data_IF_188702124875
#
_entry.id   IF_188702124875
#
_cell.length_a   1.000
_cell.length_b   1.000
_cell.length_c   1.000
_cell.angle_alpha   90.00
_cell.angle_beta   90.00
_cell.angle_gamma   90.00
#
_symmetry.space_group_name_H-M   'P 1'
#
loop_
_entity.id
_entity.type
_entity.pdbx_description
1 polymer ?
#
# COMPACT_ATOMS: atom_id res chain seq x y z
N UNK A 1 -23.78 -22.37 -16.93
CA UNK A 1 -21.99 -21.87 -17.88
C UNK A 1 -21.80 -20.65 -16.67
N UNK A 2 -21.22 -20.58 -15.86
CA UNK A 2 -21.33 -19.30 -14.82
C UNK A 2 -19.43 -18.64 -15.42
N UNK A 3 -19.88 -17.44 -15.74
CA UNK A 3 -18.59 -16.73 -16.08
C UNK A 3 -17.75 -16.36 -14.97
N UNK A 4 -16.41 -16.83 -15.12
CA UNK A 4 -15.07 -16.42 -14.79
C UNK A 4 -15.05 -14.95 -14.81
N UNK A 5 -14.99 -14.03 -14.01
CA UNK A 5 -14.34 -13.10 -13.77
C UNK A 5 -12.94 -13.37 -13.45
N UNK A 6 -12.13 -12.66 -14.06
CA UNK A 6 -10.77 -12.01 -14.20
C UNK A 6 -9.99 -11.08 -13.31
N UNK A 7 -10.06 -11.27 -12.44
CA UNK A 7 -9.12 -10.38 -11.73
C UNK A 7 -7.72 -10.60 -12.34
N UNK A 8 -7.92 -8.90 -13.29
CA UNK A 8 -6.23 -8.64 -13.93
C UNK A 8 -6.03 -7.62 -11.93
N UNK A 9 -4.78 -8.77 -11.89
CA UNK A 9 -3.55 -7.96 -11.25
C UNK A 9 -2.80 -7.28 -11.70
N UNK A 10 -2.57 -5.89 -11.78
CA UNK A 10 -1.74 -4.87 -12.85
C UNK A 10 -0.36 -4.68 -11.86
N UNK A 11 0.71 -5.81 -12.30
CA UNK A 11 2.33 -5.83 -11.58
C UNK A 11 2.82 -4.72 -12.11
N UNK A 12 3.38 -3.54 -11.60
CA UNK A 12 4.25 -2.59 -12.35
C UNK A 12 5.33 -3.35 -12.13
N UNK A 13 6.46 -3.91 -13.32
CA UNK A 13 7.77 -3.87 -13.27
C UNK A 13 8.54 -2.25 -13.54
N UNK A 14 8.88 -2.28 -12.33
CA UNK A 14 9.98 -1.59 -12.19
C UNK A 14 11.62 -2.12 -12.57
N UNK A 15 11.75 -1.60 -13.85
CA UNK A 15 12.61 -1.83 -14.86
C UNK A 15 14.59 -1.34 -13.79
N UNK A 16 15.08 -2.24 -13.27
CA UNK A 16 16.43 -2.10 -12.88
C UNK A 16 17.58 -2.09 -13.51
N UNK A 17 17.76 -0.72 -14.14
CA UNK A 17 18.88 -0.96 -15.25
C UNK A 17 20.68 -0.84 -13.64
N UNK A 18 21.31 -1.92 -14.02
CA UNK A 18 22.38 -2.56 -13.00
C UNK A 18 23.59 -1.22 -13.88
N UNK A 19 24.18 -0.18 -13.04
CA UNK A 19 25.39 0.27 -13.24
C UNK A 19 26.22 0.13 -12.53
N UNK A 20 27.56 -0.88 -13.37
CA UNK A 20 28.24 -1.02 -12.36
C UNK A 20 29.77 -0.12 -12.10
N UNK A 21 29.25 0.54 -10.81
CA UNK A 21 30.60 1.36 -10.63
C UNK A 21 31.31 0.89 -9.38
N UNK A 22 32.51 0.64 -9.27
CA UNK A 22 33.30 0.46 -8.41
C UNK A 22 33.59 1.23 -7.05
N UNK A 23 33.18 1.34 -5.91
CA UNK A 23 33.81 2.35 -4.77
C UNK A 23 33.76 1.71 -3.63
N UNK A 24 34.80 1.86 -3.00
CA UNK A 24 35.54 0.85 -1.97
C UNK A 24 34.68 1.35 -0.80
N UNK A 25 34.65 0.48 0.27
CA UNK A 25 34.11 0.87 1.80
C UNK A 25 34.71 2.17 2.55
N UNK A 26 33.75 2.60 3.23
CA UNK A 26 34.32 3.69 4.04
C UNK A 26 33.83 2.95 5.23
N UNK A 27 35.17 3.21 6.48
CA UNK A 27 35.14 2.47 7.52
C UNK A 27 34.06 3.37 8.57
N UNK A 28 33.35 2.55 9.46
CA UNK A 28 32.12 3.01 10.46
C UNK A 28 32.35 4.23 11.10
N UNK A 29 31.30 5.25 10.68
CA UNK A 29 31.19 6.36 11.20
C UNK A 29 29.80 5.87 12.36
N UNK A 30 30.08 6.11 13.34
CA UNK A 30 28.90 5.87 14.61
C UNK A 30 28.11 7.06 13.58
N UNK A 31 27.12 6.73 13.65
CA UNK A 31 25.76 8.10 13.15
C UNK A 31 25.19 7.88 14.51
N UNK A 32 25.93 8.50 15.65
CA UNK A 32 24.33 8.73 16.53
C UNK A 32 23.41 9.86 16.33
N UNK A 33 21.95 8.98 16.07
CA UNK A 33 20.43 9.35 15.89
C UNK A 33 20.09 10.70 16.19
N UNK A 34 20.69 11.95 15.76
CA UNK A 34 19.84 12.94 16.23
C UNK A 34 18.46 12.72 17.19
N UNK A 35 18.72 13.28 18.52
CA UNK A 35 17.77 13.30 19.15
C UNK A 35 16.31 13.86 18.91
N UNK A 36 15.42 13.00 18.25
CA UNK A 36 14.12 13.35 18.18
C UNK A 36 13.26 14.06 19.58
N UNK A 37 13.78 15.62 19.19
CA UNK A 37 12.75 16.28 20.33
C UNK A 37 11.27 16.33 19.64
N UNK A 38 10.54 15.72 20.93
CA UNK A 38 9.50 15.26 21.05
C UNK A 38 8.49 16.66 21.12
N UNK A 39 8.61 17.84 20.17
CA UNK A 39 7.72 18.74 20.05
C UNK A 39 6.74 18.36 18.80
N UNK A 40 5.50 17.10 18.77
CA UNK A 40 4.76 16.92 18.25
C UNK A 40 4.13 18.00 18.06
N UNK A 41 3.74 18.38 16.37
CA UNK A 41 2.77 19.65 15.93
C UNK A 41 1.76 19.19 16.50
N UNK A 42 1.42 20.31 17.63
CA UNK A 42 -0.22 20.39 17.89
C UNK A 42 -1.06 20.05 16.66
N UNK A 43 -1.49 19.77 16.48
CA UNK A 43 -2.28 19.32 15.25
C UNK A 43 -3.36 18.42 16.12
N UNK A 44 -4.36 19.04 16.39
CA UNK A 44 -5.42 18.34 16.74
C UNK A 44 -6.94 17.32 15.63
N UNK A 45 -5.41 16.49 15.11
CA UNK A 45 -6.13 15.95 14.04
C UNK A 45 -7.45 14.91 13.97
N UNK A 46 -7.57 15.11 15.45
CA UNK A 46 -8.71 14.18 16.04
C UNK A 46 -10.30 14.98 15.61
N UNK A 47 -10.06 16.50 16.27
CA UNK A 47 -10.67 17.07 16.15
C UNK A 47 -11.01 17.47 14.33
N UNK A 48 -10.49 18.10 14.00
CA UNK A 48 -10.17 18.08 12.68
C UNK A 48 -11.02 17.01 11.87
N UNK A 49 -11.03 15.95 11.99
CA UNK A 49 -11.62 14.60 11.94
C UNK A 49 -13.27 14.35 11.66
N UNK A 50 -13.18 15.04 13.33
CA UNK A 50 -14.70 15.00 14.18
C UNK A 50 -15.68 16.15 13.08
N UNK A 51 -14.93 17.51 12.87
CA UNK A 51 -15.52 18.05 12.07
C UNK A 51 -15.94 17.68 10.94
N UNK A 52 -15.14 17.30 10.12
CA UNK A 52 -15.58 16.89 8.72
C UNK A 52 -16.56 16.02 8.51
N UNK A 53 -16.42 15.08 9.37
CA UNK A 53 -17.12 13.79 9.63
C UNK A 53 -18.84 14.82 9.39
N UNK A 54 -18.70 15.19 10.86
CA UNK A 54 -19.95 16.29 11.33
C UNK A 54 -20.60 16.90 10.10
N UNK A 55 -19.91 17.88 8.88
CA UNK A 55 -20.20 18.73 8.15
C UNK A 55 -20.87 17.40 6.94
N UNK A 56 -20.20 16.63 6.61
CA UNK A 56 -21.18 15.48 6.20
C UNK A 56 -22.44 14.58 6.36
N UNK A 57 -22.46 15.05 7.64
CA UNK A 57 -23.94 14.07 8.03
C UNK A 57 -23.45 12.86 8.73
N UNK A 58 -22.33 12.68 9.01
CA UNK A 58 -21.80 11.60 9.63
C UNK A 58 -21.48 11.93 11.23
N UNK A 59 -22.13 12.43 12.04
CA UNK A 59 -22.62 13.06 12.89
C UNK A 59 -22.22 11.62 14.11
N UNK A 60 -22.90 10.80 13.95
CA UNK A 60 -23.26 9.41 14.58
C UNK A 60 -21.78 8.38 14.92
N UNK A 61 -20.85 8.69 14.02
CA UNK A 61 -19.38 7.95 13.91
C UNK A 61 -18.20 9.25 14.39
N UNK A 62 -18.73 10.66 13.86
CA UNK A 62 -17.69 11.49 14.29
C UNK A 62 -17.24 11.81 16.10
N UNK A 63 -18.16 11.48 16.88
CA UNK A 63 -18.13 11.60 18.81
C UNK A 63 -16.98 9.98 19.11
N UNK A 64 -17.41 9.25 18.35
CA UNK A 64 -16.71 7.90 18.26
C UNK A 64 -15.35 7.96 17.82
N UNK A 65 -15.05 8.72 16.90
CA UNK A 65 -13.72 8.56 16.18
C UNK A 65 -12.63 8.92 16.83
N UNK A 66 -11.64 8.16 16.52
CA UNK A 66 -10.06 8.37 17.46
C UNK A 66 -8.87 8.91 16.17
N UNK A 67 -8.14 9.40 16.72
CA UNK A 67 -6.60 9.61 15.63
C UNK A 67 -5.44 9.39 16.21
N UNK A 68 -4.56 8.32 15.87
CA UNK A 68 -3.17 7.95 16.71
C UNK A 68 -2.18 8.07 16.11
N UNK A 69 -0.96 7.97 16.10
CA UNK A 69 0.00 7.34 15.81
C UNK A 69 0.64 6.48 16.16
N UNK A 70 0.60 5.75 14.74
CA UNK A 70 1.27 3.95 15.35
C UNK A 70 2.40 3.99 14.72
N UNK A 71 3.84 3.72 15.26
CA UNK A 71 4.72 3.66 14.79
C UNK A 71 5.07 1.85 14.63
N UNK A 72 4.17 1.24 14.24
CA UNK A 72 3.70 -0.36 13.93
C UNK A 72 3.57 -0.31 12.21
N UNK A 73 3.38 0.58 11.55
CA UNK A 73 2.87 1.45 10.61
C UNK A 73 4.67 1.48 9.80
N UNK A 74 4.50 -0.11 8.74
CA UNK A 74 6.19 0.30 8.63
C UNK A 74 6.03 0.97 6.70
N UNK A 75 5.50 1.02 6.08
CA UNK A 75 5.21 0.72 4.50
C UNK A 75 3.83 1.68 4.55
N UNK A 76 3.01 2.04 4.99
CA UNK A 76 1.62 2.63 4.92
C UNK A 76 1.96 3.91 5.86
N UNK A 77 1.08 5.37 5.04
CA UNK A 77 1.50 6.57 5.91
C UNK A 77 -0.12 6.48 6.87
N UNK A 78 -1.04 5.81 6.47
CA UNK A 78 -2.25 5.46 7.51
C UNK A 78 -2.88 4.47 7.30
N UNK A 79 -3.69 4.29 8.06
CA UNK A 79 -4.79 3.33 8.13
C UNK A 79 -5.87 3.58 8.69
N UNK A 80 -7.33 3.36 8.31
CA UNK A 80 -8.64 3.29 8.95
C UNK A 80 -9.12 1.95 9.25
N UNK A 81 -9.36 1.58 10.41
CA UNK A 81 -10.30 0.70 11.02
C UNK A 81 -12.00 1.44 11.47
N UNK A 82 -12.72 0.55 10.63
CA UNK A 82 -14.02 1.59 10.93
C UNK A 82 -14.54 0.53 11.82
N UNK A 83 -14.30 -0.60 12.21
CA UNK A 83 -14.91 -1.18 13.55
C UNK A 83 -14.72 -0.27 14.67
N UNK A 84 -13.68 0.00 15.45
CA UNK A 84 -12.94 0.60 16.10
C UNK A 84 -12.72 1.93 16.00
N UNK A 85 -13.57 2.44 14.85
CA UNK A 85 -13.57 4.10 14.83
C UNK A 85 -12.49 4.66 14.71
N UNK A 86 -10.85 3.87 14.24
CA UNK A 86 -9.67 4.38 14.67
C UNK A 86 -9.02 4.43 13.37
N UNK A 87 -8.61 5.72 13.16
CA UNK A 87 -7.17 6.18 12.30
C UNK A 87 -5.67 6.17 12.83
N UNK A 88 -5.38 5.12 12.35
CA UNK A 88 -3.73 5.15 12.87
C UNK A 88 -2.95 6.05 11.34
N UNK A 89 -2.57 7.08 12.27
CA UNK A 89 -0.72 7.49 11.19
C UNK A 89 0.25 7.16 11.39
N UNK A 90 1.06 7.23 10.45
CA UNK A 90 2.42 6.97 10.57
C UNK A 90 3.38 8.20 11.25
N UNK A 91 3.92 7.93 12.09
CA UNK A 91 4.70 9.02 12.22
C UNK A 91 5.62 9.68 11.55
N UNK A 92 6.14 8.81 10.68
CA UNK A 92 6.95 9.34 9.40
C UNK A 92 6.51 10.90 8.31
N UNK A 93 5.24 10.53 8.78
CA UNK A 93 4.36 11.88 8.12
C UNK A 93 5.01 13.40 8.91
N UNK A 94 5.92 13.21 9.64
CA UNK A 94 6.08 14.20 10.22
C UNK A 94 6.97 15.09 9.56
N UNK A 95 7.94 14.03 8.73
CA UNK A 95 9.52 14.62 7.91
C UNK A 95 8.55 14.86 6.53
N UNK A 96 7.11 14.72 6.38
CA UNK A 96 6.55 14.79 5.05
C UNK A 96 5.00 15.99 5.24
N UNK A 97 5.05 17.33 6.43
CA UNK A 97 3.86 17.66 7.04
C UNK A 97 2.34 18.23 6.24
N UNK A 98 2.92 18.51 5.14
CA UNK A 98 2.30 18.96 3.58
C UNK A 98 1.05 17.36 3.45
N UNK A 99 1.90 16.35 4.11
CA UNK A 99 0.89 14.88 3.69
C UNK A 99 0.43 14.73 4.53
N UNK A 100 0.33 15.36 5.80
CA UNK A 100 -0.42 14.68 7.58
C UNK A 100 -1.83 15.03 7.12
N UNK A 101 -2.60 16.22 6.26
CA UNK A 101 -4.00 16.47 6.29
C UNK A 101 -4.51 15.28 5.42
N UNK A 102 -3.90 15.53 4.04
CA UNK A 102 -3.69 14.28 3.02
C UNK A 102 -4.07 12.74 3.50
N UNK A 103 -3.40 12.65 4.07
CA UNK A 103 -3.72 11.18 4.88
C UNK A 103 -4.63 10.80 5.35
N UNK A 104 -4.53 12.12 6.30
CA UNK A 104 -6.20 11.96 7.06
C UNK A 104 -7.29 12.12 6.46
N UNK A 105 -7.52 12.53 5.39
CA UNK A 105 -8.59 12.89 4.85
C UNK A 105 -8.96 11.70 4.07
N UNK A 106 -7.30 10.56 3.78
CA UNK A 106 -7.51 9.40 2.57
C UNK A 106 -8.42 8.35 3.43
N UNK A 107 -7.50 8.29 4.70
CA UNK A 107 -8.33 7.16 6.13
C UNK A 107 -9.63 7.76 6.43
N UNK A 108 -10.16 8.88 6.44
CA UNK A 108 -11.50 9.13 6.75
C UNK A 108 -12.21 9.21 5.42
N UNK A 109 -11.79 9.16 4.44
CA UNK A 109 -12.81 8.47 3.26
C UNK A 109 -13.18 6.90 2.83
N UNK A 110 -12.10 6.31 3.88
CA UNK A 110 -12.54 4.86 4.13
C UNK A 110 -13.91 4.77 5.08
N UNK A 111 -13.53 5.66 6.20
CA UNK A 111 -14.40 5.58 7.24
C UNK A 111 -16.06 6.35 6.89
N UNK A 112 -16.51 7.36 6.29
CA UNK A 112 -17.30 7.61 5.05
C UNK A 112 -17.97 7.05 4.63
N UNK A 113 -17.30 6.28 3.94
CA UNK A 113 -17.70 5.27 2.36
C UNK A 113 -18.13 4.36 3.49
N UNK A 114 -17.71 3.28 4.15
CA UNK A 114 -18.09 2.31 4.71
C UNK A 114 -19.25 2.81 5.22
N UNK A 115 -19.64 3.76 6.23
CA UNK A 115 -20.58 4.64 7.38
C UNK A 115 -22.05 4.51 5.88
N UNK A 116 -21.52 5.54 4.98
CA UNK A 116 -22.75 5.47 4.35
C UNK A 116 -23.32 4.16 3.69
N UNK A 117 -22.36 2.92 3.70
CA UNK A 117 -23.09 2.07 2.65
C UNK A 117 -23.60 0.92 4.23
N UNK A 118 -23.47 1.33 5.38
CA UNK A 118 -23.62 0.35 6.71
C UNK A 118 -23.14 -0.72 6.65
N UNK A 119 -23.30 -1.98 6.44
CA UNK A 119 -23.23 -3.28 6.66
C UNK A 119 -22.63 -3.88 5.44
N UNK A 120 -22.88 -3.34 4.11
CA UNK A 120 -22.42 -3.73 2.93
C UNK A 120 -20.83 -4.01 3.20
N UNK A 121 -20.59 -4.97 2.41
CA UNK A 121 -19.40 -5.17 1.59
C UNK A 121 -19.04 -4.27 0.97
N UNK A 122 -18.04 -3.16 0.57
CA UNK A 122 -17.56 -2.65 -0.23
C UNK A 122 -15.44 -2.84 -0.94
N UNK A 123 -15.44 -1.87 -1.54
CA UNK A 123 -13.94 -2.94 -2.26
C UNK A 123 -13.34 -1.21 -1.74
N UNK A 124 -12.33 -1.34 -1.63
CA UNK A 124 -11.45 -0.27 -0.26
C UNK A 124 -11.29 0.80 -0.98
N UNK A 125 -10.88 0.60 -2.26
CA UNK A 125 -10.89 2.07 -3.12
C UNK A 125 -12.04 2.16 -4.29
N UNK A 126 -13.44 1.85 -4.16
CA UNK A 126 -14.25 1.92 -4.88
C UNK A 126 -15.26 2.74 -5.13
N UNK A 127 -16.10 3.01 -6.00
CA UNK A 127 -16.77 4.47 -6.38
C UNK A 127 -17.13 4.96 -5.04
N UNK A 128 -17.43 4.55 -3.80
CA UNK A 128 -18.37 4.63 -2.83
C UNK A 128 -17.03 5.56 -2.02
N UNK A 129 -15.70 5.08 -1.96
CA UNK A 129 -14.31 5.65 -1.27
C UNK A 129 -14.20 6.59 -2.38
N UNK A 130 -14.23 7.01 -3.57
CA UNK A 130 -13.98 7.87 -4.59
C UNK A 130 -14.98 8.91 -4.43
N UNK A 131 -16.68 8.68 -4.24
CA UNK A 131 -17.00 9.64 -4.07
C UNK A 131 -17.02 10.42 -2.30
N UNK A 132 -16.27 9.91 -1.23
CA UNK A 132 -16.29 10.29 0.15
C UNK A 132 -14.70 11.19 -0.14
N UNK A 133 -13.75 10.99 -1.05
CA UNK A 133 -12.71 11.62 -1.56
C UNK A 133 -12.89 12.95 -2.05
N UNK A 134 -14.14 12.76 -2.84
CA UNK A 134 -14.92 14.35 -3.25
C UNK A 134 -15.05 15.43 -2.42
N UNK A 135 -16.15 14.60 -1.66
CA UNK A 135 -16.74 15.09 -0.36
C UNK A 135 -15.65 15.72 0.27
N UNK A 136 -14.38 15.29 1.13
CA UNK A 136 -13.51 15.47 1.47
C UNK A 136 -12.37 16.53 1.04
N UNK A 137 -12.69 16.74 -0.29
CA UNK A 137 -11.74 18.15 -1.22
C UNK A 137 -10.61 17.12 -1.90
N UNK A 138 -10.48 15.55 -1.21
CA UNK A 138 -9.35 14.95 -1.97
C UNK A 138 -10.06 14.71 -3.13
N UNK A 139 -10.36 15.16 -4.53
CA UNK A 139 -11.01 14.15 -5.32
C UNK A 139 -10.27 13.47 -6.36
N UNK A 140 -8.95 14.12 -6.86
CA UNK A 140 -7.54 13.77 -7.40
C UNK A 140 -6.92 12.38 -6.49
N UNK A 141 -7.23 12.26 -5.12
CA UNK A 141 -6.67 11.12 -4.44
C UNK A 141 -6.15 9.76 -5.04
N UNK A 142 -5.05 9.21 -5.13
CA UNK A 142 -4.31 7.82 -5.39
C UNK A 142 -4.61 7.20 -4.61
N UNK A 143 -4.83 5.99 -4.90
CA UNK A 143 -5.10 4.43 -4.13
C UNK A 143 -3.96 4.27 -3.20
N UNK A 144 -2.54 4.59 -3.47
CA UNK A 144 -1.39 4.72 -2.53
C UNK A 144 -0.75 6.12 -3.17
N UNK A 145 -0.09 6.03 -1.60
CA UNK A 145 1.06 7.63 -1.53
C UNK A 145 2.23 7.05 -2.30
N UNK A 146 3.13 7.97 -2.47
CA UNK A 146 4.32 8.31 -3.12
C UNK A 146 5.37 8.50 -2.46
N UNK A 147 5.13 8.68 -0.73
CA UNK A 147 6.20 8.61 0.04
C UNK A 147 6.97 7.97 0.00
N UNK A 148 8.08 8.12 0.40
CA UNK A 148 9.59 7.36 0.23
C UNK A 148 9.73 6.64 1.97
N UNK A 149 8.76 6.27 1.88
CA UNK A 149 8.90 5.29 3.34
C UNK A 149 9.30 3.59 2.94
N UNK A 150 10.15 3.56 3.94
CA UNK A 150 11.16 2.17 3.06
C UNK A 150 10.19 0.88 2.84
N UNK A 151 10.62 0.36 1.60
CA UNK A 151 9.74 -0.88 1.58
C UNK A 151 10.25 -1.93 2.42
N UNK A 152 9.31 -3.17 2.73
CA UNK A 152 9.61 -4.22 3.31
C UNK A 152 10.78 -4.79 2.24
N UNK A 153 11.87 -5.07 2.32
CA UNK A 153 12.67 -6.09 1.97
C UNK A 153 12.48 -7.15 2.37
N UNK A 154 11.80 -8.18 1.43
CA UNK A 154 12.20 -9.36 2.30
C UNK A 154 12.99 -10.43 1.19
N UNK A 155 13.60 -11.17 2.05
CA UNK A 155 14.36 -11.91 1.47
C UNK A 155 14.16 -12.92 0.73
N UNK A 156 14.00 -13.51 -0.46
CA UNK A 156 13.47 -14.28 -1.28
C UNK A 156 13.74 -15.51 -0.68
N UNK A 157 12.49 -16.40 -0.30
CA UNK A 157 12.66 -17.80 0.38
C UNK A 157 13.00 -19.01 -0.64
N UNK A 158 12.16 -19.10 -1.73
CA UNK A 158 11.97 -19.28 -3.20
C UNK A 158 12.68 -18.74 -4.52
N UNK A 159 12.82 -19.12 -5.49
CA UNK A 159 13.23 -18.96 -6.44
C UNK A 159 12.59 -19.58 -7.73
N UNK A 160 11.73 -18.98 -8.40
CA UNK A 160 11.27 -19.91 -9.39
C UNK A 160 11.87 -19.31 -11.04
N UNK A 161 11.96 -20.20 -11.87
CA UNK A 161 12.43 -19.77 -13.23
C UNK A 161 11.85 -20.57 -14.24
N UNK A 162 11.64 -19.41 -15.58
CA UNK A 162 10.88 -19.88 -16.52
C UNK A 162 11.98 -20.79 -17.20
N UNK A 163 11.45 -22.09 -17.82
CA UNK A 163 11.78 -22.62 -18.57
C UNK A 163 12.57 -22.79 -20.05
N UNK A 164 11.42 -21.48 -20.54
CA UNK A 164 12.11 -21.18 -21.75
C UNK A 164 13.35 -19.65 -21.76
N UNK A 165 12.62 -18.38 -21.14
CA UNK A 165 13.33 -17.46 -21.08
C UNK A 165 14.44 -17.63 -19.92
N UNK A 166 14.29 -18.51 -19.29
CA UNK A 166 15.39 -18.62 -17.98
C UNK A 166 15.47 -17.49 -16.95
N UNK A 167 14.22 -16.71 -17.10
CA UNK A 167 14.61 -15.52 -16.32
C UNK A 167 13.95 -16.00 -14.32
N UNK A 168 14.39 -15.47 -13.29
CA UNK A 168 14.27 -15.81 -12.43
C UNK A 168 13.07 -14.96 -12.02
N UNK A 169 12.41 -15.82 -10.94
CA UNK A 169 11.18 -14.51 -9.37
C UNK A 169 11.09 -15.12 -8.18
N UNK A 170 12.10 -14.44 -7.81
CA UNK A 170 12.56 -14.84 -6.36
C UNK A 170 11.14 -13.97 -5.78
N UNK A 171 10.52 -15.19 -4.72
CA UNK A 171 9.47 -15.42 -3.69
C UNK A 171 9.37 -15.59 -2.64
N UNK A 172 8.95 -14.60 -1.84
CA UNK A 172 8.91 -14.92 -0.43
C UNK A 172 8.05 -15.98 0.41
N UNK A 173 7.36 -16.48 -0.48
CA UNK A 173 6.02 -17.48 0.08
C UNK A 173 6.10 -18.66 -1.40
N UNK A 174 6.32 -20.11 -1.19
CA UNK A 174 5.62 -20.43 -1.82
C UNK A 174 4.71 -20.45 -2.65
N UNK A 175 4.92 -20.61 -4.19
CA UNK A 175 3.46 -20.45 -5.10
C UNK A 175 2.52 -21.68 -4.49
N UNK A 176 1.78 -21.07 -4.51
CA UNK A 176 0.24 -22.20 -4.41
C UNK A 176 -0.19 -22.65 -5.61
N UNK A 177 -0.44 -21.31 -6.46
CA UNK A 177 -1.36 -21.78 -7.50
C UNK A 177 0.04 -22.31 -8.98
N UNK A 178 -0.54 -22.41 -9.80
CA UNK A 178 0.28 -22.99 -11.19
C UNK A 178 0.50 -21.38 -11.80
N UNK A 179 1.19 -20.97 -12.07
CA UNK A 179 1.89 -19.73 -12.76
C UNK A 179 2.69 -19.57 -13.85
N UNK A 180 3.13 -18.45 -15.09
CA UNK A 180 3.81 -19.13 -16.26
C UNK A 180 4.28 -17.61 -16.40
N UNK A 181 5.19 -17.55 -16.49
CA UNK A 181 5.98 -16.73 -17.13
C UNK A 181 5.11 -15.77 -17.99
N UNK A 182 5.02 -14.32 -17.48
CA UNK A 182 3.86 -13.18 -18.45
C UNK A 182 4.36 -13.20 -19.63
N UNK A 183 6.31 -12.84 -19.67
CA UNK A 183 6.88 -12.34 -20.75
C UNK A 183 6.53 -13.36 -21.99
N UNK A 184 6.98 -14.68 -21.54
CA UNK A 184 7.06 -15.58 -22.56
C UNK A 184 5.50 -15.96 -23.47
N UNK A 185 4.65 -15.59 -22.22
CA UNK A 185 2.56 -16.19 -22.41
C UNK A 185 2.82 -15.05 -23.45
N UNK A 186 3.24 -13.71 -23.42
CA UNK A 186 2.75 -12.27 -23.87
C UNK A 186 3.44 -12.54 -25.53
N UNK A 187 4.47 -13.48 -25.62
CA UNK A 187 5.08 -13.68 -26.93
C UNK A 187 4.79 -14.71 -27.30
N UNK A 188 4.00 -15.05 -27.19
CA UNK A 188 4.00 -16.54 -27.77
C UNK A 188 2.45 -17.22 -27.96
N UNK A 189 1.53 -16.83 -27.04
CA UNK A 189 0.18 -16.93 -26.79
C UNK A 189 -0.98 -15.87 -26.18
N UNK A 190 -0.44 -14.75 -26.69
CA UNK A 190 -1.61 -13.55 -26.84
C UNK A 190 -1.52 -13.10 -25.11
N UNK A 191 -0.67 -13.88 -24.33
CA UNK A 191 -0.87 -13.57 -23.06
C UNK A 191 -1.43 -13.89 -22.11
N UNK A 192 -2.13 -15.35 -22.82
CA UNK A 192 -2.70 -15.88 -22.37
C UNK A 192 -2.05 -17.09 -21.29
N UNK A 193 -2.36 -18.11 -20.43
CA UNK A 193 -1.99 -18.92 -19.83
C UNK A 193 -1.33 -20.01 -20.77
N UNK A 194 0.20 -20.68 -20.52
CA UNK A 194 0.32 -21.46 -21.51
C UNK A 194 1.49 -22.29 -20.47
N UNK A 195 1.33 -23.77 -20.51
CA UNK A 195 1.93 -24.88 -19.67
C UNK A 195 3.22 -25.20 -19.93
N UNK A 196 3.37 -24.51 -21.14
CA UNK A 196 5.51 -24.47 -21.79
C UNK A 196 6.11 -23.61 -20.84
N UNK A 197 4.95 -22.69 -20.48
CA UNK A 197 5.94 -21.54 -19.44
C UNK A 197 5.79 -21.47 -18.31
N UNK A 198 5.26 -22.47 -17.52
CA UNK A 198 4.96 -22.71 -16.24
C UNK A 198 6.18 -22.55 -15.48
N UNK A 199 6.31 -21.48 -14.38
CA UNK A 199 7.50 -21.33 -13.36
C UNK A 199 8.07 -22.78 -12.73
N UNK A 200 9.23 -23.07 -12.81
CA UNK A 200 9.39 -23.87 -11.89
C UNK A 200 10.25 -23.57 -10.88
N UNK A 201 10.26 -24.55 -9.35
CA UNK A 201 10.77 -24.03 -8.28
C UNK A 201 12.64 -23.81 -8.56
N UNK A 202 13.56 -23.14 -8.65
CA UNK A 202 14.98 -23.22 -9.19
C UNK A 202 15.66 -23.56 -7.80
N UNK A 203 15.09 -22.69 -6.84
CA UNK A 203 15.78 -22.66 -5.36
C UNK A 203 14.57 -22.63 -4.42
N UNK A 204 15.07 -22.99 -2.85
CA UNK A 204 14.56 -22.63 -1.73
C UNK A 204 15.11 -22.66 -0.60
N UNK A 205 15.59 -22.21 0.00
CA UNK A 205 16.36 -21.47 1.18
C UNK A 205 15.61 -21.66 2.98
#
# INVERSE_FOLDING_TARGET
MPLLRQLEFAFRTVAWTADRGRFGAPRDVEVTAPGYNNAKPNLNLEETARELLGSLGAAGIANELRVEWNSHLKTAAGRADYRQKLISLNPRLFEHPAEIERTLRHELAHILAQFRVGRRKISPHGVEWQQACIDLGIADEKRCHNLPFPGRTYAARFVYRCPNCRQEFPRVRRVRRVVACLACCRQHNGGKFDPRFRLRLASAR
#
